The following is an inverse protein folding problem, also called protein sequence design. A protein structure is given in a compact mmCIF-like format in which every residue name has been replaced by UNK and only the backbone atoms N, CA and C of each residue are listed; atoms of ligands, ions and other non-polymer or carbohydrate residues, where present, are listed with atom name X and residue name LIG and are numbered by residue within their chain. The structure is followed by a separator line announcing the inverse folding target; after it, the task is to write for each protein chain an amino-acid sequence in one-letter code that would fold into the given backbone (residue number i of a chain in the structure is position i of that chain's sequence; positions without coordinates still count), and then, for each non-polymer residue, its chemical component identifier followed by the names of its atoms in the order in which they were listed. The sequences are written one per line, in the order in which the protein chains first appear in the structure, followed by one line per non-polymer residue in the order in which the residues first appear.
data_IF_092891467143
#
_entry.id   IF_092891467143
#
_cell.length_a   1.000
_cell.length_b   1.000
_cell.length_c   1.000
_cell.angle_alpha   90.00
_cell.angle_beta   90.00
_cell.angle_gamma   90.00
#
_symmetry.space_group_name_H-M   'P 1'
#
loop_
_entity.id
_entity.type
_entity.pdbx_description
1 polymer ?
#
# COMPACT_ATOMS: atom_id res chain seq x y z
N UNK A 1 22.05 -55.99 36.44
CA UNK A 1 22.34 -55.12 37.43
C UNK A 1 21.50 -55.81 38.96
N UNK A 2 20.40 -56.52 38.61
CA UNK A 2 19.60 -57.49 39.81
C UNK A 2 20.92 -58.22 40.50
N UNK A 3 21.36 -59.58 39.56
CA UNK A 3 21.91 -60.45 40.30
C UNK A 3 23.48 -60.36 41.26
N UNK A 4 23.75 -59.01 40.61
CA UNK A 4 25.41 -58.93 41.17
C UNK A 4 25.08 -58.33 42.66
N UNK A 5 23.61 -57.20 42.48
CA UNK A 5 23.56 -56.68 43.74
C UNK A 5 22.49 -57.45 44.49
N UNK A 6 22.20 -58.28 44.25
CA UNK A 6 21.61 -59.54 44.94
C UNK A 6 22.60 -60.25 45.83
N UNK A 7 23.85 -61.00 45.25
CA UNK A 7 24.71 -61.50 45.62
C UNK A 7 25.74 -60.88 47.07
N UNK A 8 26.16 -59.33 46.49
CA UNK A 8 26.54 -58.12 47.65
C UNK A 8 25.80 -58.20 48.50
N UNK A 9 24.37 -57.69 48.43
CA UNK A 9 23.63 -57.99 49.71
C UNK A 9 23.64 -59.39 50.43
N UNK A 10 23.50 -60.67 50.19
CA UNK A 10 24.02 -61.58 50.73
C UNK A 10 24.98 -61.57 51.44
N UNK A 11 26.39 -61.25 50.55
CA UNK A 11 27.36 -61.20 51.48
C UNK A 11 27.85 -60.30 52.52
N UNK A 12 27.19 -58.94 52.51
CA UNK A 12 26.90 -58.07 53.82
C UNK A 12 25.77 -58.66 54.84
N UNK A 13 24.87 -59.44 54.67
CA UNK A 13 24.02 -60.25 55.13
C UNK A 13 24.83 -61.26 56.17
N UNK A 14 25.56 -62.23 55.36
CA UNK A 14 26.55 -62.96 55.94
C UNK A 14 27.80 -62.57 56.91
N UNK A 15 28.35 -61.52 56.70
CA UNK A 15 29.01 -60.57 57.22
C UNK A 15 28.98 -60.19 58.38
N UNK A 16 27.37 -59.24 58.58
CA UNK A 16 26.71 -59.27 59.52
C UNK A 16 26.25 -60.26 60.59
N UNK A 17 25.92 -61.69 60.25
CA UNK A 17 25.61 -62.33 61.17
C UNK A 17 27.17 -63.15 61.85
N UNK A 18 27.84 -63.13 60.95
CA UNK A 18 29.19 -63.33 61.32
C UNK A 18 29.69 -62.47 62.86
N UNK A 19 29.78 -60.90 62.50
CA UNK A 19 29.90 -60.00 63.20
C UNK A 19 29.40 -60.20 63.94
N UNK A 20 27.63 -60.32 64.49
CA UNK A 20 26.60 -60.45 65.82
C UNK A 20 27.20 -62.01 66.56
N UNK A 21 27.63 -62.85 65.74
CA UNK A 21 28.13 -63.99 66.97
C UNK A 21 29.64 -63.54 67.68
N UNK A 22 29.78 -62.73 66.79
CA UNK A 22 31.38 -62.44 67.38
C UNK A 22 31.44 -61.13 68.92
N UNK A 23 30.43 -60.77 68.58
CA UNK A 23 30.61 -59.48 69.20
C UNK A 23 29.45 -59.30 70.43
N UNK A 24 28.99 -59.97 71.49
CA UNK A 24 28.30 -60.00 72.51
C UNK A 24 28.09 -58.49 73.33
N UNK A 25 28.65 -57.40 73.44
CA UNK A 25 28.63 -56.50 73.99
C UNK A 25 27.71 -55.43 73.68
N UNK A 26 26.80 -54.85 75.15
CA UNK A 26 26.05 -54.69 74.91
C UNK A 26 26.64 -52.64 75.21
N UNK A 27 25.48 -51.72 74.63
CA UNK A 27 25.73 -50.57 75.17
C UNK A 27 24.51 -50.04 76.38
N UNK A 28 24.37 -49.12 77.03
CA UNK A 28 24.04 -48.75 78.34
C UNK A 28 23.00 -47.60 77.48
N UNK A 29 22.32 -47.17 77.07
CA UNK A 29 21.11 -45.92 76.42
C UNK A 29 20.03 -45.52 77.47
N UNK A 30 20.61 -44.67 78.34
CA UNK A 30 19.38 -43.67 79.35
C UNK A 30 18.78 -42.60 78.59
N UNK A 31 17.35 -42.92 78.30
CA UNK A 31 16.83 -42.15 77.43
C UNK A 31 15.88 -41.04 78.01
N UNK A 32 15.37 -41.45 80.22
CA UNK A 32 14.98 -40.64 80.73
C UNK A 32 15.89 -41.41 81.91
N UNK A 33 15.51 -40.32 83.39
CA UNK A 33 16.09 -41.22 84.41
C UNK A 33 15.81 -41.80 85.20
N UNK A 34 14.70 -42.50 84.82
CA UNK A 34 13.94 -43.97 85.41
C UNK A 34 14.13 -45.29 84.13
N UNK A 35 14.77 -45.29 83.20
CA UNK A 35 14.95 -45.90 81.94
C UNK A 35 16.04 -46.54 81.23
N UNK A 36 16.98 -47.33 81.38
CA UNK A 36 18.03 -47.46 81.00
C UNK A 36 17.45 -49.08 80.06
N UNK A 37 18.22 -48.98 78.87
CA UNK A 37 18.00 -50.47 78.02
C UNK A 37 19.58 -50.00 77.55
N UNK A 38 19.16 -51.87 78.24
CA UNK A 38 20.72 -52.47 77.29
C UNK A 38 20.70 -52.94 75.78
N UNK A 39 21.33 -52.59 74.64
CA UNK A 39 21.29 -52.77 73.83
C UNK A 39 22.57 -53.17 72.55
N UNK A 40 22.16 -54.46 72.24
CA UNK A 40 24.17 -54.84 71.65
C UNK A 40 24.13 -53.73 70.63
N UNK A 41 25.80 -54.09 70.64
CA UNK A 41 26.59 -53.17 69.91
C UNK A 41 25.91 -53.33 68.09
N UNK A 42 25.90 -54.54 67.54
CA UNK A 42 25.31 -55.13 66.93
C UNK A 42 23.96 -54.62 65.69
N UNK A 43 23.21 -54.39 67.00
CA UNK A 43 21.78 -53.74 66.76
C UNK A 43 21.94 -52.39 66.80
N UNK A 44 22.86 -51.58 67.14
CA UNK A 44 23.18 -50.28 66.97
C UNK A 44 23.77 -50.11 64.99
N UNK A 45 24.73 -50.75 64.86
CA UNK A 45 25.40 -50.86 63.48
C UNK A 45 23.99 -51.27 62.36
N UNK A 46 23.11 -52.36 62.80
CA UNK A 46 22.21 -52.82 61.81
C UNK A 46 20.78 -51.55 61.62
N UNK A 47 21.05 -50.69 62.92
CA UNK A 47 20.09 -49.83 62.35
C UNK A 47 20.35 -48.51 62.30
N UNK A 48 21.51 -48.30 62.01
CA UNK A 48 22.76 -46.88 61.41
C UNK A 48 22.40 -47.83 60.14
N UNK A 49 22.94 -48.77 60.05
CA UNK A 49 22.83 -49.51 57.80
C UNK A 49 21.32 -48.97 57.63
N UNK A 50 20.43 -49.96 58.38
CA UNK A 50 19.04 -49.89 57.72
C UNK A 50 18.31 -48.37 57.74
N UNK A 51 18.80 -47.24 58.55
CA UNK A 51 18.75 -46.00 58.70
C UNK A 51 19.05 -45.31 57.14
N UNK A 52 20.31 -45.63 56.52
CA UNK A 52 21.35 -45.18 55.59
C UNK A 52 20.52 -45.23 54.15
N UNK A 53 20.20 -46.55 54.28
CA UNK A 53 19.85 -47.42 53.20
C UNK A 53 18.04 -46.75 52.90
N UNK A 54 17.20 -46.61 54.29
CA UNK A 54 15.90 -45.74 54.03
C UNK A 54 16.44 -44.58 53.37
N UNK A 55 17.56 -43.79 53.85
CA UNK A 55 17.36 -42.54 53.29
C UNK A 55 17.96 -42.11 51.84
N UNK A 56 18.35 -43.37 51.64
CA UNK A 56 18.94 -43.68 49.79
C UNK A 56 17.60 -43.48 49.43
N UNK A 57 16.94 -44.64 49.61
CA UNK A 57 15.27 -45.12 48.76
C UNK A 57 14.75 -43.94 49.09
N UNK A 58 14.76 -42.87 49.68
CA UNK A 58 13.60 -42.19 50.38
C UNK A 58 14.05 -40.74 49.06
N UNK A 59 15.37 -40.63 49.08
CA UNK A 59 15.97 -39.84 48.03
C UNK A 59 15.95 -40.32 46.40
N UNK A 60 16.03 -41.61 46.49
CA UNK A 60 15.65 -42.11 45.01
C UNK A 60 14.10 -42.09 44.67
N UNK A 61 13.32 -42.31 45.38
CA UNK A 61 12.10 -42.06 45.27
C UNK A 61 11.20 -40.79 44.62
N UNK A 62 11.56 -39.79 45.64
CA UNK A 62 11.96 -38.60 45.42
C UNK A 62 11.99 -37.93 44.34
N UNK A 63 13.73 -38.57 43.98
CA UNK A 63 14.25 -38.37 42.56
C UNK A 63 13.18 -38.51 41.13
N UNK A 64 12.49 -39.76 41.53
CA UNK A 64 11.89 -40.27 40.75
C UNK A 64 10.71 -39.78 40.49
N UNK A 65 9.64 -39.62 41.60
CA UNK A 65 8.41 -39.17 41.49
C UNK A 65 8.46 -37.46 41.26
N UNK A 66 10.09 -36.90 41.19
CA UNK A 66 10.38 -35.65 40.55
C UNK A 66 10.27 -35.80 38.88
N UNK A 67 11.09 -36.73 38.56
CA UNK A 67 10.63 -36.91 36.95
C UNK A 67 9.89 -37.53 36.58
N UNK A 68 8.97 -38.32 37.32
CA UNK A 68 7.92 -38.59 36.39
C UNK A 68 6.37 -37.26 36.11
N UNK A 69 6.70 -36.33 37.29
CA UNK A 69 5.86 -35.04 37.54
C UNK A 69 5.96 -34.23 36.43
N UNK A 70 7.58 -34.23 36.10
CA UNK A 70 7.67 -33.40 35.00
C UNK A 70 7.98 -33.95 33.65
N UNK A 71 7.61 -35.16 33.47
CA UNK A 71 7.55 -35.57 32.29
C UNK A 71 5.95 -36.38 32.08
N UNK A 72 5.29 -36.23 33.03
CA UNK A 72 3.94 -36.16 33.05
C UNK A 72 3.28 -34.32 32.80
N UNK A 73 4.11 -33.33 33.00
CA UNK A 73 3.62 -32.24 32.40
C UNK A 73 3.99 -32.24 30.93
N UNK A 74 5.34 -32.25 30.96
CA UNK A 74 5.44 -32.55 29.51
C UNK A 74 4.72 -32.91 28.36
N UNK A 75 4.15 -33.90 28.68
CA UNK A 75 3.08 -34.84 27.57
C UNK A 75 1.93 -34.01 27.54
N UNK A 76 1.51 -33.48 29.37
CA UNK A 76 0.56 -32.75 28.79
C UNK A 76 0.55 -31.48 28.20
N UNK A 77 1.44 -31.02 28.48
CA UNK A 77 1.90 -29.62 27.64
C UNK A 77 1.97 -29.89 26.06
N UNK A 78 2.74 -30.77 25.39
CA UNK A 78 3.09 -31.53 23.98
C UNK A 78 1.44 -31.79 23.62
N UNK A 79 0.50 -32.45 24.27
CA UNK A 79 -0.60 -32.66 23.82
C UNK A 79 -1.75 -31.60 23.62
N UNK A 80 -1.32 -30.36 24.50
CA UNK A 80 -1.95 -29.18 24.65
C UNK A 80 -1.66 -28.20 23.28
N UNK A 81 -0.29 -28.23 23.07
CA UNK A 81 0.28 -27.91 22.06
C UNK A 81 -0.02 -28.22 20.49
N UNK A 82 0.06 -29.68 20.67
CA UNK A 82 -0.74 -30.32 19.01
C UNK A 82 -2.17 -29.95 19.16
N UNK A 83 -2.98 -30.13 19.83
CA UNK A 83 -4.23 -29.55 20.13
C UNK A 83 -4.76 -27.96 19.78
N UNK A 84 -3.87 -27.24 20.23
CA UNK A 84 -3.50 -25.56 19.52
C UNK A 84 -3.70 -25.39 18.35
N UNK A 85 -2.20 -26.65 18.11
CA UNK A 85 -2.12 -26.51 16.09
C UNK A 85 -2.68 -27.11 15.51
N UNK A 86 -3.43 -28.02 15.91
CA UNK A 86 -4.41 -28.81 14.76
C UNK A 86 -5.99 -27.64 14.88
N UNK A 87 -6.16 -26.90 15.85
CA UNK A 87 -7.18 -25.81 15.53
C UNK A 87 -6.67 -24.87 14.82
N UNK A 88 -5.30 -24.55 14.64
CA UNK A 88 -4.67 -23.41 14.04
C UNK A 88 -4.83 -23.53 12.66
N UNK A 89 -4.17 -24.59 12.23
CA UNK A 89 -4.67 -25.19 11.06
C UNK A 89 -5.92 -25.32 10.29
N UNK A 90 -6.93 -25.78 11.07
CA UNK A 90 -8.37 -25.69 10.86
C UNK A 90 -8.32 -24.48 10.29
N UNK A 91 -7.90 -23.38 11.84
CA UNK A 91 -8.55 -22.13 10.92
C UNK A 91 -8.03 -21.86 9.95
N UNK A 92 -6.54 -21.64 9.68
CA UNK A 92 -6.07 -21.77 8.46
C UNK A 92 -6.02 -22.22 7.33
N UNK A 93 -7.15 -23.27 7.29
CA UNK A 93 -7.68 -24.10 6.41
C UNK A 93 -9.04 -23.02 5.89
N UNK A 94 -9.78 -22.80 6.96
CA UNK A 94 -11.32 -22.19 6.74
C UNK A 94 -10.54 -21.17 6.21
N UNK A 95 -10.05 -19.77 6.38
CA UNK A 95 -9.52 -18.94 5.80
C UNK A 95 -9.31 -19.16 4.44
N UNK A 96 -8.52 -19.63 4.16
CA UNK A 96 -8.28 -20.42 2.25
C UNK A 96 -9.30 -20.58 1.86
N UNK A 97 -10.66 -21.18 2.51
CA UNK A 97 -11.65 -21.62 1.45
C UNK A 97 -12.61 -20.24 1.59
N UNK A 98 -12.21 -18.91 2.40
CA UNK A 98 -12.99 -18.16 2.44
C UNK A 98 -13.74 -18.01 3.39
N UNK A 99 -14.33 -19.12 4.51
CA UNK A 99 -14.84 -19.49 5.74
C UNK A 99 -14.82 -18.66 7.50
N UNK A 100 -15.00 -17.69 6.64
CA UNK A 100 -14.54 -16.53 7.80
C UNK A 100 -14.85 -16.66 9.39
N UNK A 101 -16.42 -17.31 9.38
CA UNK A 101 -16.43 -17.36 10.56
C UNK A 101 -16.61 -18.74 11.16
N UNK A 102 -15.86 -20.20 10.23
CA UNK A 102 -15.28 -21.04 11.03
C UNK A 102 -13.86 -20.99 11.43
N UNK A 103 -13.55 -20.15 10.80
CA UNK A 103 -11.72 -19.57 11.15
C UNK A 103 -11.81 -18.98 12.49
N UNK A 104 -13.05 -17.94 12.62
CA UNK A 104 -13.16 -17.17 14.02
C UNK A 104 -12.98 -17.90 14.58
N UNK A 105 -13.76 -18.95 15.22
CA UNK A 105 -14.37 -20.21 15.78
C UNK A 105 -13.47 -20.74 16.56
N UNK A 106 -12.27 -21.74 15.23
CA UNK A 106 -10.88 -22.09 15.30
C UNK A 106 -9.84 -20.96 16.06
N UNK A 107 -9.83 -20.09 16.04
CA UNK A 107 -8.55 -19.03 16.70
C UNK A 107 -9.12 -18.99 17.71
N UNK A 108 -10.50 -18.62 17.85
CA UNK A 108 -11.19 -18.24 19.62
C UNK A 108 -10.85 -19.03 20.29
N UNK A 109 -10.87 -20.71 19.91
CA UNK A 109 -10.87 -21.69 20.79
C UNK A 109 -9.24 -21.48 21.25
N UNK A 110 -8.25 -21.48 20.52
CA UNK A 110 -7.06 -21.26 20.97
C UNK A 110 -6.92 -20.03 21.98
N UNK A 111 -7.31 -18.59 21.33
CA UNK A 111 -7.07 -17.74 22.65
C UNK A 111 -7.82 -17.69 23.72
N UNK A 112 -8.90 -19.11 24.08
CA UNK A 112 -9.82 -19.21 24.89
C UNK A 112 -8.49 -19.95 25.76
N UNK A 113 -7.80 -20.84 25.57
CA UNK A 113 -6.95 -21.59 26.18
C UNK A 113 -5.31 -20.79 26.16
N UNK A 114 -5.05 -20.17 25.57
CA UNK A 114 -3.70 -19.35 25.41
C UNK A 114 -3.70 -17.94 25.07
N UNK A 115 -4.60 -16.88 25.80
CA UNK A 115 -5.01 -15.83 25.56
C UNK A 115 -3.62 -14.74 25.01
N UNK A 116 -2.40 -14.76 25.26
CA UNK A 116 -1.06 -14.78 24.67
C UNK A 116 -0.61 -15.31 23.27
N UNK A 117 -1.65 -15.83 22.49
CA UNK A 117 -1.16 -16.86 21.27
C UNK A 117 -1.21 -15.79 20.19
N UNK A 118 0.03 -15.17 19.78
CA UNK A 118 -0.09 -13.74 18.85
C UNK A 118 -0.03 -14.28 17.50
N UNK A 119 -0.10 -15.40 16.84
CA UNK A 119 -0.56 -15.60 15.85
C UNK A 119 -1.87 -15.59 15.43
N UNK A 120 -3.18 -15.94 16.41
CA UNK A 120 -4.27 -16.46 16.68
C UNK A 120 -4.56 -15.07 17.03
N UNK A 121 -4.20 -14.13 18.00
CA UNK A 121 -4.88 -12.77 17.75
C UNK A 121 -4.52 -12.11 16.39
N UNK A 122 -3.54 -12.24 15.68
CA UNK A 122 -3.21 -11.55 13.81
C UNK A 122 -4.09 -11.94 13.69
N UNK A 123 -4.24 -13.39 13.10
CA UNK A 123 -5.44 -13.89 12.05
C UNK A 123 -6.76 -13.45 12.46
N UNK A 124 -7.43 -13.23 13.89
CA UNK A 124 -9.04 -12.80 14.44
C UNK A 124 -9.06 -11.33 13.73
N UNK A 125 -7.90 -10.63 14.14
CA UNK A 125 -7.47 -9.30 13.83
C UNK A 125 -7.94 -8.95 12.30
N UNK A 126 -7.30 -9.71 11.52
CA UNK A 126 -7.27 -9.84 9.91
C UNK A 126 -8.56 -10.30 9.54
N UNK A 127 -9.43 -11.38 10.80
CA UNK A 127 -10.40 -11.40 10.24
C UNK A 127 -11.53 -10.29 10.79
N UNK A 128 -11.48 -9.79 11.56
CA UNK A 128 -12.10 -8.77 12.06
C UNK A 128 -11.96 -7.40 11.62
N UNK A 129 -10.59 -6.92 10.16
CA UNK A 129 -10.59 -6.30 10.05
C UNK A 129 -11.20 -6.17 8.43
N UNK A 130 -11.12 -7.73 8.28
CA UNK A 130 -11.65 -7.78 7.23
C UNK A 130 -13.53 -7.75 6.83
N UNK A 131 -13.80 -8.00 7.95
CA UNK A 131 -15.57 -7.31 8.20
C UNK A 131 -16.04 -5.88 8.59
N UNK A 132 -15.11 -5.79 8.15
CA UNK A 132 -15.29 -3.81 8.93
C UNK A 132 -15.37 -3.87 10.80
N UNK A 133 -15.49 -4.70 11.11
CA UNK A 133 -15.22 -4.17 12.72
C UNK A 133 -13.33 -3.60 13.22
N UNK A 134 -13.37 -2.48 12.33
CA UNK A 134 -12.33 -1.76 12.76
C UNK A 134 -11.93 -1.80 14.18
N UNK A 135 -12.49 -1.84 15.62
CA UNK A 135 -12.11 -1.32 16.81
C UNK A 135 -11.85 -2.93 17.23
N UNK A 136 -12.63 -4.16 16.90
CA UNK A 136 -11.75 -5.48 17.45
C UNK A 136 -10.82 -5.85 16.46
N UNK A 137 -10.59 -5.40 15.40
CA UNK A 137 -9.15 -5.36 14.47
C UNK A 137 -7.98 -4.92 15.28
N UNK A 138 -8.00 -3.57 16.25
CA UNK A 138 -7.44 -2.66 16.46
C UNK A 138 -7.06 -3.57 17.95
N UNK A 139 -8.13 -3.57 18.63
CA UNK A 139 -7.87 -4.25 20.17
C UNK A 139 -7.06 -5.97 20.02
N UNK A 140 -7.44 -6.24 18.92
CA UNK A 140 -6.18 -7.74 18.31
C UNK A 140 -5.05 -7.56 18.16
N UNK A 141 -4.72 -6.77 17.46
CA UNK A 141 -3.57 -6.26 17.21
C UNK A 141 -2.89 -5.12 17.99
N UNK A 142 -3.65 -4.54 18.76
CA UNK A 142 -3.01 -3.77 20.25
C UNK A 142 -2.36 -5.16 20.84
N UNK A 143 -2.96 -5.98 21.49
CA UNK A 143 -2.63 -7.28 22.57
C UNK A 143 -1.48 -8.27 21.92
N UNK A 144 -1.63 -8.20 20.27
CA UNK A 144 -0.49 -9.02 20.00
C UNK A 144 0.85 -8.23 19.68
N UNK A 145 1.12 -6.75 19.82
CA UNK A 145 1.94 -5.63 19.62
C UNK A 145 2.11 -5.54 21.00
N UNK A 146 1.49 -5.80 21.71
CA UNK A 146 2.08 -6.08 23.40
C UNK A 146 3.11 -7.20 23.82
N UNK A 147 2.98 -8.43 23.46
CA UNK A 147 3.71 -9.38 23.24
C UNK A 147 4.86 -9.78 22.03
N UNK A 148 4.61 -8.64 21.39
CA UNK A 148 6.19 -8.53 19.75
C UNK A 148 5.79 -7.40 19.48
N UNK A 149 6.40 -6.64 20.35
CA UNK A 149 6.56 -5.36 19.93
C UNK A 149 7.64 -4.75 18.45
N UNK A 150 8.27 -5.44 18.26
CA UNK A 150 8.97 -5.45 16.46
C UNK A 150 8.49 -6.36 15.70
N UNK A 151 7.45 -7.09 15.95
CA UNK A 151 7.02 -7.66 14.94
C UNK A 151 6.68 -6.76 13.69
N UNK A 152 7.14 -6.66 12.47
CA UNK A 152 6.78 -6.41 11.38
C UNK A 152 5.18 -6.50 10.87
N UNK A 153 4.59 -7.28 10.52
CA UNK A 153 3.37 -8.13 10.38
C UNK A 153 2.55 -7.35 11.44
N UNK A 154 2.48 -7.22 12.42
CA UNK A 154 1.56 -6.84 13.52
C UNK A 154 1.85 -5.35 13.36
N UNK A 155 3.00 -4.38 13.00
CA UNK A 155 3.32 -3.13 12.71
C UNK A 155 2.49 -3.06 11.69
N UNK A 156 2.61 -3.62 10.43
CA UNK A 156 1.77 -3.08 9.08
C UNK A 156 0.21 -3.47 9.16
N UNK A 157 -0.17 -4.33 10.23
CA UNK A 157 -1.81 -4.77 10.46
C UNK A 157 -2.34 -3.46 11.57
N UNK A 158 -1.31 -2.86 12.64
CA UNK A 158 -1.98 -1.23 13.18
C UNK A 158 -1.92 -0.69 12.08
N UNK A 159 -0.77 -0.18 10.70
CA UNK A 159 -0.70 0.79 10.41
C UNK A 159 -2.00 0.65 9.30
N UNK A 160 -2.71 -0.41 8.88
CA UNK A 160 -3.36 -0.35 8.05
C UNK A 160 -5.12 0.28 9.00
N UNK A 161 -4.95 -0.19 10.41
CA UNK A 161 -6.16 0.19 10.68
C UNK A 161 -5.96 1.63 10.94
N UNK A 162 -4.75 2.52 11.30
CA UNK A 162 -5.18 3.59 11.34
C UNK A 162 -5.06 4.52 10.38
N UNK A 163 -4.47 3.69 9.08
CA UNK A 163 -5.13 4.37 7.85
C UNK A 163 -6.71 4.29 7.41
N UNK A 164 -7.08 3.21 7.72
CA UNK A 164 -8.72 3.22 7.81
C UNK A 164 -9.31 3.92 8.50
N UNK A 165 -8.85 4.25 9.78
CA UNK A 165 -9.48 5.74 10.46
C UNK A 165 -9.22 7.13 10.24
N UNK A 166 -8.41 6.71 9.09
CA UNK A 166 -8.18 8.02 8.51
C UNK A 166 -6.70 8.79 9.04
N UNK A 167 -6.27 8.26 10.54
CA UNK A 167 -5.51 8.71 11.03
C UNK A 167 -4.03 8.45 10.65
N UNK A 168 -3.44 9.73 9.76
CA UNK A 168 -2.21 9.72 8.98
C UNK A 168 -0.94 9.87 9.89
N UNK A 169 -1.14 10.45 10.75
CA UNK A 169 0.29 10.56 11.78
C UNK A 169 0.19 9.36 12.58
N UNK A 170 -0.81 8.74 12.73
CA UNK A 170 -0.25 7.22 13.81
C UNK A 170 0.15 6.73 12.68
N UNK A 171 -0.41 6.66 11.42
CA UNK A 171 -0.13 5.86 10.40
C UNK A 171 1.46 5.86 9.87
N UNK A 172 2.04 6.87 10.14
CA UNK A 172 2.94 7.61 9.89
C UNK A 172 4.21 6.60 10.84
N UNK A 173 3.53 6.99 12.10
CA UNK A 173 4.39 6.91 13.16
C UNK A 173 4.77 5.11 13.04
N UNK A 174 3.54 4.07 12.83
CA UNK A 174 4.18 3.13 12.61
C UNK A 174 4.89 2.75 11.15
N UNK A 175 4.95 3.15 10.19
CA UNK A 175 5.63 2.99 8.73
C UNK A 175 7.29 3.50 10.12
N UNK A 176 7.36 4.29 10.18
CA UNK A 176 8.64 5.31 11.08
C UNK A 176 9.05 4.05 12.08
N UNK A 177 8.22 3.83 12.56
CA UNK A 177 8.90 2.15 13.31
C UNK A 177 9.32 0.83 12.89
N UNK A 178 8.67 0.85 11.65
CA UNK A 178 9.12 -0.13 10.77
C UNK A 178 10.28 -0.20 9.90
N UNK A 179 10.74 1.46 9.27
CA UNK A 179 11.50 1.92 8.97
C UNK A 179 13.02 1.38 9.88
N UNK A 180 12.56 1.80 11.41
CA UNK A 180 14.29 1.78 12.17
C UNK A 180 14.20 0.13 12.41
N UNK A 181 13.31 -1.04 12.22
CA UNK A 181 13.38 -1.85 12.21
C UNK A 181 14.35 -2.69 10.79
N UNK A 182 13.48 -1.92 9.44
CA UNK A 182 14.13 -2.36 8.43
C UNK A 182 14.03 -1.49 7.29
N UNK A 183 14.95 -0.36 7.34
CA UNK A 183 15.23 1.05 6.51
C UNK A 183 14.73 0.68 4.99
N UNK A 184 15.48 -0.53 4.40
CA UNK A 184 15.35 -0.66 3.46
C UNK A 184 13.49 -1.21 2.85
N UNK A 185 12.70 -1.24 3.63
CA UNK A 185 11.62 -2.51 3.43
C UNK A 185 10.44 -1.90 2.40
N UNK A 186 10.39 -2.48 1.32
CA UNK A 186 9.88 -1.60 -0.10
C UNK A 186 8.44 -1.48 0.20
N UNK A 187 7.75 -2.16 1.18
CA UNK A 187 6.24 -1.79 1.59
C UNK A 187 6.07 -1.08 2.32
N UNK A 188 6.76 -1.01 3.34
CA UNK A 188 6.86 0.47 4.50
C UNK A 188 7.01 2.23 3.62
N UNK A 189 8.03 2.05 2.36
CA UNK A 189 8.66 3.20 1.73
C UNK A 189 6.69 3.20 0.88
N UNK A 190 6.82 2.38 0.29
CA UNK A 190 5.27 2.75 -0.72
C UNK A 190 3.77 2.68 0.33
N UNK A 191 3.82 2.30 1.34
CA UNK A 191 2.79 2.70 2.17
C UNK A 191 2.68 4.29 2.29
N UNK A 192 4.07 4.69 2.99
CA UNK A 192 4.54 5.86 3.43
C UNK A 192 4.10 6.86 2.59
N UNK A 193 4.80 6.73 1.49
CA UNK A 193 4.11 7.44 0.21
C UNK A 193 2.60 7.58 0.13
N UNK A 194 2.23 6.44 -0.22
CA UNK A 194 0.67 7.08 -0.14
C UNK A 194 -0.16 7.40 0.89
N UNK A 195 0.36 7.22 1.97
CA UNK A 195 -0.26 7.86 3.18
C UNK A 195 0.29 9.78 3.30
N UNK A 196 0.82 9.98 2.71
CA UNK A 196 1.62 11.31 2.05
C UNK A 196 0.89 11.85 1.45
N UNK A 197 0.60 11.06 0.36
CA UNK A 197 -0.17 11.43 -1.25
C UNK A 197 -1.69 11.75 -0.90
N UNK A 198 -2.21 10.64 0.33
CA UNK A 198 -3.68 11.35 0.83
C UNK A 198 -3.15 12.25 1.38
N UNK A 199 -2.68 13.01 2.25
CA UNK A 199 -2.21 13.90 3.02
C UNK A 199 -2.10 15.56 2.03
N UNK A 200 -1.64 14.54 0.76
CA UNK A 200 -1.18 16.63 -0.42
C UNK A 200 -0.03 16.58 0.04
N UNK A 201 1.05 15.55 0.79
CA UNK A 201 2.47 16.49 1.62
C UNK A 201 3.14 16.12 0.74
N UNK A 202 3.19 16.46 -0.78
CA UNK A 202 3.98 16.45 -1.80
C UNK A 202 5.58 16.42 -2.00
N UNK A 203 5.96 17.73 -0.57
CA UNK A 203 7.24 18.00 -0.25
C UNK A 203 8.04 16.33 0.05
N UNK A 204 7.20 15.73 1.46
CA UNK A 204 7.82 14.57 1.72
C UNK A 204 7.69 13.42 1.08
N UNK A 205 6.51 13.59 -0.47
CA UNK A 205 6.50 12.14 -1.03
C UNK A 205 7.89 11.95 -1.97
N UNK A 206 8.58 13.28 -2.15
CA UNK A 206 10.10 13.49 -2.71
C UNK A 206 10.95 12.47 -2.32
N UNK A 207 11.46 12.63 -1.31
CA UNK A 207 12.39 12.24 -0.14
C UNK A 207 11.91 10.69 0.21
N UNK A 208 10.73 10.10 0.48
CA UNK A 208 10.54 8.80 0.10
C UNK A 208 10.75 8.04 -1.51
N UNK A 209 10.36 9.11 -2.12
CA UNK A 209 10.03 8.59 -3.74
C UNK A 209 11.88 8.38 -3.84
N UNK A 210 12.93 9.18 -3.31
CA UNK A 210 15.01 9.19 -3.54
C UNK A 210 14.77 7.93 -2.90
N UNK A 211 14.69 7.36 -1.61
CA UNK A 211 14.91 6.43 -1.25
C UNK A 211 14.51 5.08 -1.89
N UNK A 212 13.45 5.14 -2.39
CA UNK A 212 12.46 3.82 -3.45
C UNK A 212 13.35 3.61 -4.77
N UNK A 213 13.87 4.80 -4.68
CA UNK A 213 14.66 4.62 -6.13
C UNK A 213 16.11 4.04 -5.86
N UNK A 214 16.83 4.51 -4.96
CA UNK A 214 17.69 3.88 -4.19
C UNK A 214 17.74 2.29 -4.12
N UNK A 215 16.71 1.75 -3.83
CA UNK A 215 16.51 0.33 -3.23
C UNK A 215 16.94 -0.49 -4.61
N UNK A 216 17.33 -1.69 -4.63
CA UNK A 216 17.67 -2.44 -5.59
C UNK A 216 16.27 -3.29 -6.37
N UNK A 217 15.67 -1.91 -7.40
CA UNK A 217 14.58 -2.41 -7.85
C UNK A 217 15.26 -2.84 -9.22
N UNK A 218 14.01 -3.58 -10.15
CA UNK A 218 14.04 -4.44 -11.11
C UNK A 218 14.14 -3.16 -11.86
N UNK A 219 14.64 -3.57 -13.29
CA UNK A 219 14.89 -2.11 -14.15
C UNK A 219 13.32 -1.58 -14.37
N UNK A 220 12.28 -2.14 -14.69
CA UNK A 220 11.02 -2.40 -15.08
C UNK A 220 9.86 -1.21 -13.97
N UNK A 221 10.84 -1.57 -12.78
CA UNK A 221 10.02 -1.25 -11.77
C UNK A 221 10.60 0.57 -11.54
N UNK A 222 11.63 0.06 -11.32
CA UNK A 222 12.69 1.58 -11.65
C UNK A 222 11.81 2.25 -12.41
N UNK A 223 12.25 2.07 -13.70
CA UNK A 223 11.58 3.16 -15.07
C UNK A 223 9.81 3.67 -14.33
N UNK A 224 8.82 2.51 -13.79
CA UNK A 224 7.90 3.36 -13.30
C UNK A 224 7.85 4.36 -12.13
N UNK A 225 9.40 3.73 -11.37
CA UNK A 225 9.09 5.02 -10.40
C UNK A 225 9.89 6.19 -10.50
N UNK A 226 10.99 6.12 -11.69
CA UNK A 226 11.11 7.56 -12.35
C UNK A 226 10.20 8.28 -12.43
N UNK A 227 9.12 7.58 -13.79
CA UNK A 227 7.97 8.24 -14.10
C UNK A 227 6.94 8.87 -13.08
N UNK A 228 6.90 8.22 -11.57
CA UNK A 228 6.25 8.63 -10.35
C UNK A 228 6.72 9.48 -9.79
N UNK A 229 8.73 9.98 -10.14
CA UNK A 229 9.13 11.10 -9.38
C UNK A 229 8.92 12.04 -10.23
N UNK A 230 8.85 11.90 -11.99
CA UNK A 230 8.37 13.23 -12.45
C UNK A 230 7.04 13.86 -12.01
N UNK A 231 6.30 12.91 -11.85
CA UNK A 231 4.33 12.81 -11.70
C UNK A 231 4.83 13.71 -10.28
N UNK A 232 5.24 13.33 -9.11
CA UNK A 232 5.18 14.08 -7.71
C UNK A 232 6.03 15.02 -8.11
N UNK A 233 7.15 15.58 -8.87
CA UNK A 233 8.06 17.11 -8.55
C UNK A 233 6.76 18.11 -9.57
N UNK A 234 5.90 17.72 -10.60
CA UNK A 234 4.41 18.44 -11.23
C UNK A 234 3.73 18.67 -9.85
N UNK A 235 3.15 17.51 -8.96
CA UNK A 235 2.39 17.68 -8.28
C UNK A 235 2.90 18.72 -6.98
N UNK A 236 3.98 19.14 -6.80
CA UNK A 236 4.37 19.75 -5.43
C UNK A 236 4.91 20.83 -6.30
N UNK A 237 5.53 21.17 -8.05
CA UNK A 237 4.96 22.20 -8.82
C UNK A 237 3.82 23.09 -8.52
N UNK A 238 1.99 21.91 -8.91
CA UNK A 238 1.30 22.72 -8.89
C UNK A 238 0.75 23.36 -7.55
N UNK A 239 1.24 22.88 -5.83
CA UNK A 239 0.92 22.93 -4.82
C UNK A 239 1.76 24.42 -4.48
N UNK A 240 2.66 24.83 -5.32
CA UNK A 240 3.65 26.01 -5.18
C UNK A 240 2.71 27.27 -6.14
N UNK A 241 2.47 26.74 -7.09
CA UNK A 241 1.14 27.89 -7.68
C UNK A 241 -0.29 28.05 -6.87
N UNK A 242 -0.79 27.03 -6.35
CA UNK A 242 -1.66 27.14 -5.71
C UNK A 242 -1.54 28.08 -4.33
N UNK A 243 -0.39 27.73 -3.60
CA UNK A 243 0.61 29.10 -2.59
C UNK A 243 0.70 30.41 -2.83
N UNK A 244 0.87 30.59 -4.58
CA UNK A 244 1.56 31.18 -5.22
C UNK A 244 2.80 31.80 -4.99
N UNK A 245 3.62 30.55 -4.61
CA UNK A 245 4.84 30.84 -4.79
C UNK A 245 5.40 30.40 -6.03
N UNK A 246 5.39 31.60 -7.17
CA UNK A 246 5.80 31.17 -8.18
C UNK A 246 7.11 30.76 -8.69
N UNK A 247 7.80 31.39 -8.39
CA UNK A 247 9.70 31.20 -8.62
C UNK A 247 9.69 29.62 -7.71
N UNK A 248 9.34 29.03 -6.80
CA UNK A 248 9.59 27.83 -6.33
C UNK A 248 8.85 27.04 -7.59
N UNK A 249 7.59 27.17 -7.96
CA UNK A 249 7.00 26.69 -8.62
C UNK A 249 7.40 26.68 -10.17
N UNK A 250 8.21 27.47 -11.16
CA UNK A 250 8.37 28.06 -12.05
C UNK A 250 10.30 27.12 -12.01
N UNK A 251 11.17 27.20 -11.39
CA UNK A 251 12.34 26.54 -10.50
C UNK A 251 11.88 24.68 -11.24
N UNK A 252 10.73 24.40 -10.31
CA UNK A 252 10.76 22.97 -10.66
C UNK A 252 10.08 22.68 -11.65
N UNK A 253 8.91 22.74 -12.13
CA UNK A 253 8.33 23.19 -13.03
C UNK A 253 8.91 22.65 -14.51
N UNK A 254 10.31 23.72 -14.74
CA UNK A 254 11.08 24.20 -15.56
C UNK A 254 12.17 22.56 -15.27
N UNK A 255 12.12 22.02 -13.89
CA UNK A 255 13.15 21.19 -14.08
C UNK A 255 12.40 19.65 -14.97
N UNK A 256 11.08 20.02 -14.64
CA UNK A 256 10.35 18.86 -14.77
C UNK A 256 10.04 18.56 -16.27
N UNK A 257 10.39 19.50 -17.23
CA UNK A 257 10.28 19.46 -18.30
C UNK A 257 11.31 19.27 -19.33
N UNK A 258 12.42 19.74 -18.65
CA UNK A 258 13.53 19.24 -18.84
C UNK A 258 13.80 18.13 -18.95
N UNK A 259 13.24 16.96 -17.70
CA UNK A 259 13.40 15.91 -17.70
C UNK A 259 12.40 14.88 -18.86
N UNK A 260 11.57 15.07 -18.84
CA UNK A 260 10.53 14.71 -19.61
C UNK A 260 9.73 15.85 -20.65
N UNK A 261 10.37 15.68 -21.72
CA UNK A 261 9.54 16.73 -22.96
C UNK A 261 8.24 16.62 -23.56
N UNK A 262 7.80 15.26 -23.19
CA UNK A 262 6.39 15.04 -23.88
C UNK A 262 5.55 15.31 -22.55
N UNK A 263 5.86 15.19 -21.45
CA UNK A 263 5.26 15.43 -20.18
C UNK A 263 4.03 16.81 -20.09
N UNK A 264 3.17 16.72 -21.33
CA UNK A 264 2.18 18.49 -21.16
C UNK A 264 1.83 18.50 -20.22
N UNK A 265 1.63 18.35 -18.67
CA UNK A 265 1.11 18.90 -18.31
C UNK A 265 2.10 19.90 -17.05
N UNK A 266 3.46 19.84 -17.16
CA UNK A 266 4.67 20.57 -16.83
C UNK A 266 4.69 21.68 -17.92
N UNK A 267 4.26 21.39 -19.23
CA UNK A 267 4.05 22.86 -19.74
C UNK A 267 3.30 23.57 -19.63
N UNK A 268 1.95 23.08 -19.59
CA UNK A 268 0.78 23.76 -18.78
C UNK A 268 1.15 24.42 -17.65
N UNK A 269 1.32 23.70 -16.74
CA UNK A 269 1.26 24.73 -15.06
C UNK A 269 2.69 25.57 -15.62
N UNK A 270 3.35 25.19 -15.93
CA UNK A 270 4.65 26.30 -16.35
C UNK A 270 4.71 27.74 -17.29
N UNK A 271 3.50 27.58 -17.66
CA UNK A 271 2.44 28.21 -18.42
C UNK A 271 2.04 29.32 -17.83
N UNK A 272 1.22 28.44 -16.72
CA UNK A 272 0.47 29.06 -15.81
C UNK A 272 1.09 30.28 -15.45
N UNK A 273 2.13 29.45 -14.50
CA UNK A 273 2.89 30.28 -13.66
C UNK A 273 3.97 31.48 -14.42
N UNK A 274 4.16 31.72 -15.60
CA UNK A 274 4.89 32.39 -16.24
C UNK A 274 3.36 33.55 -16.38
N UNK A 275 2.21 33.08 -16.78
CA UNK A 275 1.35 34.02 -16.78
C UNK A 275 0.78 34.60 -15.57
N UNK A 276 0.71 34.52 -14.40
CA UNK A 276 0.31 34.73 -12.99
C UNK A 276 1.55 35.77 -12.54
N UNK A 277 2.97 35.15 -13.39
CA UNK A 277 4.00 36.39 -12.86
C UNK A 277 3.98 37.46 -13.97
N UNK A 278 3.30 37.62 -15.30
CA UNK A 278 2.75 38.61 -15.79
C UNK A 278 4.40 38.17 -16.89
N UNK A 279 5.36 37.47 -17.38
CA UNK A 279 5.57 36.75 -18.26
C UNK A 279 5.01 36.12 -19.47
N UNK A 280 4.23 36.90 -20.39
CA UNK A 280 3.19 36.81 -21.63
C UNK A 280 4.21 35.99 -22.19
N UNK A 281 4.97 36.60 -22.91
CA UNK A 281 6.29 36.42 -23.81
C UNK A 281 6.95 34.84 -23.31
N UNK A 282 7.23 34.44 -22.55
CA UNK A 282 7.49 33.68 -22.20
C UNK A 282 6.70 31.59 -21.92
N UNK A 283 5.26 32.53 -21.14
CA UNK A 283 4.13 31.64 -21.69
C UNK A 283 3.79 31.21 -22.63
N UNK A 284 3.67 32.18 -23.85
CA UNK A 284 3.69 31.90 -25.68
C UNK A 284 4.46 31.10 -25.91
N UNK A 285 5.79 31.43 -25.62
CA UNK A 285 7.15 30.52 -26.68
C UNK A 285 7.12 29.07 -25.91
N UNK A 286 6.56 28.83 -24.41
CA UNK A 286 6.91 27.65 -24.04
C UNK A 286 5.60 27.01 -24.54
N UNK A 287 3.99 27.44 -24.55
CA UNK A 287 3.35 26.62 -24.99
C UNK A 287 3.23 25.86 -26.76
N UNK A 288 3.59 27.24 -27.67
CA UNK A 288 4.51 26.65 -28.83
C UNK A 288 5.42 25.75 -29.05
N UNK A 289 6.26 25.70 -28.59
CA UNK A 289 7.64 24.58 -28.09
C UNK A 289 6.97 23.46 -27.42
N UNK A 290 5.78 23.49 -26.53
CA UNK A 290 5.57 22.01 -26.22
C UNK A 290 4.55 21.60 -27.47
N UNK A 291 3.68 22.85 -27.98
CA UNK A 291 3.10 21.78 -29.79
C UNK A 291 4.42 21.45 -30.50
N UNK A 292 4.61 22.02 -30.62
CA UNK A 292 5.90 21.63 -31.81
C UNK A 292 7.07 20.19 -31.22
N UNK A 293 6.50 20.18 -29.95
CA UNK A 293 7.50 18.53 -29.40
C UNK A 293 5.84 17.33 -29.21
N UNK A 294 4.77 17.41 -28.71
CA UNK A 294 4.12 17.05 -28.56
C UNK A 294 2.89 16.42 -29.68
N UNK A 295 2.92 17.65 -30.44
CA UNK A 295 1.42 17.82 -31.52
C UNK A 295 0.30 17.42 -30.57
N UNK A 296 0.06 18.11 -29.54
CA UNK A 296 -0.90 17.70 -28.81
C UNK A 296 -2.13 19.27 -29.21
N UNK A 297 -3.12 18.49 -28.89
CA UNK A 297 -4.09 19.49 -29.30
C UNK A 297 -4.56 20.20 -28.08
N UNK A 298 -4.11 19.63 -26.77
CA UNK A 298 -4.04 20.43 -25.60
C UNK A 298 -3.41 21.60 -25.87
N UNK A 299 -2.65 21.61 -26.11
CA UNK A 299 -1.60 22.89 -26.46
C UNK A 299 -1.99 24.23 -26.97
N UNK A 300 -3.04 23.63 -28.61
CA UNK A 300 -3.60 24.57 -28.89
C UNK A 300 -4.65 24.93 -28.81
N UNK A 301 -5.44 24.63 -28.05
CA UNK A 301 -6.87 24.94 -27.15
C UNK A 301 -6.08 25.97 -25.70
N UNK A 302 -5.30 25.66 -25.39
CA UNK A 302 -4.41 27.02 -24.41
C UNK A 302 -4.08 28.08 -25.10
N UNK A 303 -3.05 27.93 -25.86
CA UNK A 303 -2.61 29.16 -26.92
C UNK A 303 -3.96 29.85 -27.53
N UNK A 304 -4.78 29.33 -28.22
CA UNK A 304 -6.53 29.93 -28.15
C UNK A 304 -6.96 30.67 -27.37
N UNK A 305 -7.16 30.15 -26.04
CA UNK A 305 -7.53 30.72 -25.07
C UNK A 305 -6.58 31.85 -24.80
N UNK A 306 -5.21 31.90 -24.80
CA UNK A 306 -4.02 32.85 -24.58
C UNK A 306 -4.15 34.22 -25.35
N UNK A 307 -4.49 33.79 -26.64
CA UNK A 307 -4.48 34.81 -27.48
C UNK A 307 -5.55 35.38 -27.88
N UNK A 308 -6.96 34.89 -27.71
CA UNK A 308 -8.05 35.23 -27.53
C UNK A 308 -8.31 36.70 -26.27
N UNK A 309 -7.50 36.15 -24.86
CA UNK A 309 -7.69 36.96 -24.41
C UNK A 309 -6.51 38.23 -24.16
N UNK A 310 -5.43 38.38 -25.16
CA UNK A 310 -4.94 38.95 -25.09
C UNK A 310 -5.38 39.96 -26.45
N UNK A 311 -6.75 39.48 -27.33
CA UNK A 311 -6.80 40.29 -28.35
C UNK A 311 -6.21 40.04 -29.77
N UNK A 312 -5.26 39.16 -29.54
CA UNK A 312 -4.39 38.84 -30.69
C UNK A 312 -4.81 37.58 -32.09
N UNK A 313 -5.64 37.01 -32.01
CA UNK A 313 -6.63 36.14 -32.99
C UNK A 313 -5.48 36.08 -34.39
N UNK A 314 -4.81 36.84 -34.59
CA UNK A 314 -4.08 36.54 -36.07
C UNK A 314 -2.81 35.63 -35.34
N UNK A 315 -2.28 35.43 -34.63
CA UNK A 315 -1.27 34.65 -34.27
C UNK A 315 -1.69 33.62 -34.15
N UNK A 316 -2.62 33.17 -33.24
CA UNK A 316 -3.15 31.53 -33.09
C UNK A 316 -3.56 30.64 -34.56
N UNK A 317 -4.41 31.83 -35.67
CA UNK A 317 -4.59 31.36 -36.14
C UNK A 317 -3.74 31.28 -37.45
N UNK A 318 -2.00 31.69 -37.71
CA UNK A 318 -0.73 31.56 -37.75
C UNK A 318 -0.84 30.30 -37.91
N UNK A 319 -0.63 29.56 -36.48
CA UNK A 319 -0.06 28.86 -35.93
C UNK A 319 -1.13 27.26 -36.32
N UNK A 320 -2.35 27.57 -36.51
CA UNK A 320 -3.36 26.30 -37.30
C UNK A 320 -2.94 26.54 -38.25
N UNK A 321 -2.83 27.66 -39.11
CA UNK A 321 -2.21 27.14 -40.49
C UNK A 321 -1.05 26.14 -40.83
N UNK A 322 -0.04 27.04 -40.18
CA UNK A 322 1.02 25.87 -39.96
C UNK A 322 1.19 24.62 -39.59
N UNK A 323 0.18 23.91 -38.79
CA UNK A 323 0.14 23.22 -38.08
C UNK A 323 -0.65 22.37 -39.44
N UNK A 324 -1.80 22.63 -39.93
CA UNK A 324 -2.10 22.39 -41.08
C UNK A 324 -1.28 21.84 -42.70
N UNK A 325 -0.89 23.48 -42.79
CA UNK A 325 0.53 22.90 -43.90
C UNK A 325 1.47 21.64 -43.53
N UNK A 326 2.11 21.26 -42.41
CA UNK A 326 2.49 20.30 -41.81
C UNK A 326 1.92 18.95 -41.78
N UNK A 327 0.62 18.66 -41.48
CA UNK A 327 -0.34 17.76 -41.87
C UNK A 327 -1.47 18.47 -42.78
N UNK A 328 -1.76 18.56 -43.57
CA UNK A 328 -2.47 18.69 -44.87
C UNK A 328 -4.18 17.97 -44.62
N UNK A 329 -3.96 16.38 -43.56
CA UNK A 329 -4.73 15.36 -43.99
C UNK A 329 -5.46 15.27 -42.50
N UNK A 330 -5.18 15.77 -41.50
CA UNK A 330 -5.50 16.12 -40.47
C UNK A 330 -6.33 16.82 -40.31
N UNK A 331 -7.72 16.23 -40.68
CA UNK A 331 -9.28 17.05 -40.32
C UNK A 331 -9.16 17.60 -39.28
N UNK A 332 -8.75 17.16 -38.15
CA UNK A 332 -9.23 17.81 -36.72
C UNK A 332 -8.75 18.95 -36.76
N UNK A 333 -7.47 19.73 -36.57
CA UNK A 333 -6.99 20.81 -37.23
C UNK A 333 -7.86 21.92 -37.85
N UNK A 334 -8.20 21.38 -39.29
CA UNK A 334 -8.93 21.69 -40.03
C UNK A 334 -10.05 22.57 -39.43
N UNK A 335 -11.06 21.55 -38.46
CA UNK A 335 -12.59 21.77 -37.98
C UNK A 335 -12.23 22.25 -36.73
N UNK A 336 -10.95 22.65 -35.60
CA UNK A 336 -10.49 23.65 -34.92
C UNK A 336 -10.64 24.95 -35.25
N UNK A 337 -9.59 24.96 -36.73
CA UNK A 337 -9.35 26.42 -36.85
C UNK A 337 -10.92 27.42 -37.89
N UNK A 338 -11.51 26.23 -38.47
CA UNK A 338 -12.72 26.70 -38.72
C UNK A 338 -13.74 27.23 -37.78
N UNK A 339 -13.95 26.11 -36.28
CA UNK A 339 -14.54 26.54 -35.08
C UNK A 339 -14.16 27.87 -34.95
N UNK A 340 -12.95 28.67 -35.00
CA UNK A 340 -12.20 29.33 -33.91
C UNK A 340 -12.58 30.22 -35.48
N UNK A 341 -12.58 30.70 -36.70
CA UNK A 341 -12.95 31.52 -37.68
C UNK A 341 -14.60 31.89 -37.51
N UNK A 342 -15.25 30.93 -37.37
CA UNK A 342 -16.42 31.27 -37.24
C UNK A 342 -16.75 32.08 -35.61
N UNK A 343 -15.90 31.64 -34.68
CA UNK A 343 -16.06 32.66 -33.05
C UNK A 343 -15.34 33.70 -33.02
N UNK A 344 -15.02 34.14 -34.52
CA UNK A 344 -14.21 35.49 -34.86
C UNK A 344 -15.24 36.20 -36.00
N UNK A 345 -16.13 35.71 -36.07
CA UNK A 345 -17.28 36.47 -37.03
C UNK A 345 -16.74 36.13 -38.12
N UNK A 346 -15.34 35.42 -38.63
CA UNK A 346 -14.96 35.31 -39.76
C UNK A 346 -15.66 34.15 -40.80
N UNK A 347 -16.41 34.35 -41.17
CA UNK A 347 -17.69 33.34 -41.75
C UNK A 347 -17.39 32.69 -42.67
N UNK A 348 -17.15 33.58 -43.93
CA UNK A 348 -16.11 33.34 -45.46
C UNK A 348 -15.23 32.37 -45.28
N UNK A 349 -14.34 32.99 -44.55
CA UNK A 349 -13.10 31.30 -44.08
C UNK A 349 -13.14 30.27 -43.53
N UNK A 350 -14.43 30.67 -42.34
CA UNK A 350 -15.11 29.48 -41.87
C UNK A 350 -15.47 28.32 -42.51
N UNK A 351 -16.34 29.19 -43.88
CA UNK A 351 -16.67 28.20 -44.82
C UNK A 351 -15.84 27.79 -45.57
N UNK A 352 -14.98 28.31 -46.19
CA UNK A 352 -13.94 27.67 -47.11
C UNK A 352 -13.34 26.95 -46.68
N UNK A 353 -12.75 26.71 -45.34
CA UNK A 353 -12.18 25.76 -44.26
C UNK A 353 -13.31 24.46 -44.42
N UNK A 354 -14.42 24.75 -43.84
CA UNK A 354 -14.63 23.13 -44.03
C UNK A 354 -14.90 22.47 -44.88
N UNK A 355 -15.33 23.39 -46.02
CA UNK A 355 -15.94 22.72 -47.62
C UNK A 355 -14.76 22.25 -48.12
N UNK A 356 -13.45 22.61 -48.00
CA UNK A 356 -11.85 21.57 -48.52
C UNK A 356 -12.26 20.54 -47.26
N UNK A 357 -12.79 20.28 -46.32
CA UNK A 357 -12.39 18.93 -45.48
C UNK A 357 -13.26 18.05 -46.30
N UNK A 358 -13.10 16.85 -46.33
CA UNK A 358 -13.80 15.51 -46.44
C UNK A 358 -14.71 15.07 -45.19
N UNK A 359 -15.76 15.70 -45.46
CA UNK A 359 -16.96 15.13 -44.13
C UNK A 359 -17.05 14.03 -44.19
N UNK A 360 -16.62 13.05 -45.06
CA UNK A 360 -16.72 11.75 -44.72
C UNK A 360 -16.53 10.86 -43.82
N UNK A 361 -15.10 11.24 -43.01
CA UNK A 361 -14.21 11.04 -41.96
C UNK A 361 -14.71 11.12 -40.67
N UNK A 362 -15.17 13.10 -40.39
CA UNK A 362 -15.79 13.35 -39.42
C UNK A 362 -16.90 13.60 -39.57
N UNK A 363 -17.53 12.83 -39.69
CA UNK A 363 -19.23 12.67 -39.45
C UNK A 363 -19.96 12.89 -37.71
N UNK A 364 -19.94 13.90 -37.57
CA UNK A 364 -19.94 14.21 -36.18
C UNK A 364 -21.49 15.51 -35.58
N UNK A 365 -22.04 15.52 -34.89
CA UNK A 365 -23.33 16.23 -34.95
C UNK A 365 -22.63 17.89 -34.56
N UNK A 366 -21.54 17.98 -33.87
CA UNK A 366 -20.92 19.10 -34.17
C UNK A 366 -20.40 19.52 -35.02
N UNK A 367 -19.57 18.76 -35.96
CA UNK A 367 -19.39 19.36 -37.12
C UNK A 367 -20.28 20.12 -37.78
N UNK A 368 -21.56 19.32 -38.37
CA UNK A 368 -23.10 19.41 -38.80
C UNK A 368 -23.61 20.66 -38.14
N UNK A 369 -23.59 21.07 -36.92
CA UNK A 369 -24.03 22.50 -36.19
C UNK A 369 -22.73 22.90 -36.33
N UNK A 370 -21.75 22.98 -36.52
CA UNK A 370 -20.67 24.42 -37.15
C UNK A 370 -21.46 24.71 -38.57
N UNK A 371 -21.02 23.62 -39.40
CA UNK A 371 -21.75 24.12 -40.82
C UNK A 371 -23.32 24.47 -40.95
N UNK A 372 -24.17 24.00 -39.86
CA UNK A 372 -25.29 24.85 -39.79
C UNK A 372 -25.43 26.15 -39.58
N UNK A 373 -24.90 26.34 -38.67
CA UNK A 373 -24.87 27.66 -37.76
C UNK A 373 -23.93 28.79 -39.08
N UNK A 374 -22.69 27.58 -39.69
CA UNK A 374 -22.55 28.44 -40.87
C UNK A 374 -23.37 29.48 -42.17
N UNK A 375 -23.78 28.34 -42.45
CA UNK A 375 -24.99 28.39 -43.47
C UNK A 375 -26.13 29.40 -43.12
N UNK A 376 -26.49 29.75 -42.10
CA UNK A 376 -27.26 30.59 -41.01
C UNK A 376 -27.03 31.51 -40.92
N UNK A 377 -25.92 31.99 -40.69
CA UNK A 377 -24.94 33.28 -40.97
C UNK A 377 -24.90 33.80 -42.03
N UNK A 378 -24.50 32.66 -43.12
CA UNK A 378 -24.89 33.14 -44.34
C UNK A 378 -26.21 32.88 -45.14
N UNK A 379 -27.68 33.51 -44.12
CA UNK A 379 -28.92 33.39 -44.66
C UNK A 379 -29.24 32.14 -45.93
N UNK A 380 -28.32 31.21 -46.25
CA UNK A 380 -28.72 29.70 -46.12
C UNK A 380 -29.66 28.52 -45.35
N UNK A 381 -30.59 29.09 -45.17
CA UNK A 381 -31.43 28.81 -44.26
C UNK A 381 -32.02 27.41 -44.18
N UNK A 382 -32.28 26.67 -46.00
CA UNK A 382 -32.50 25.58 -46.25
C UNK A 382 -31.44 25.09 -45.85
N UNK A 383 -29.83 25.24 -46.36
CA UNK A 383 -29.25 24.32 -46.36
C UNK A 383 -28.46 24.27 -44.62
N UNK A 384 -29.27 25.05 -44.04
CA UNK A 384 -28.89 25.13 -42.43
C UNK A 384 -29.93 24.14 -41.71
N UNK A 385 -31.04 24.33 -42.15
CA UNK A 385 -31.84 23.31 -41.72
C UNK A 385 -31.52 21.82 -42.31
N UNK A 386 -30.85 21.45 -43.52
CA UNK A 386 -30.35 20.26 -43.38
C UNK A 386 -29.36 19.55 -42.90
N UNK A 387 -27.83 20.64 -42.62
CA UNK A 387 -27.41 20.37 -42.00
C UNK A 387 -27.56 20.12 -40.61
N UNK A 388 -28.78 20.69 -39.47
CA UNK A 388 -28.94 20.18 -38.27
C UNK A 388 -29.97 19.28 -38.45
N UNK A 389 -30.58 18.83 -39.01
CA UNK A 389 -31.23 17.88 -39.33
C UNK A 389 -30.31 16.54 -39.47
N UNK A 390 -28.94 16.33 -40.08
CA UNK A 390 -27.95 15.41 -40.10
C UNK A 390 -27.32 14.93 -38.56
N UNK A 391 -27.15 16.28 -37.91
CA UNK A 391 -26.72 16.40 -36.65
C UNK A 391 -27.53 15.85 -35.41
N UNK A 392 -28.53 15.98 -35.62
CA UNK A 392 -29.64 15.52 -34.59
C UNK A 392 -29.62 14.31 -35.06
N UNK A 393 -29.73 13.19 -36.08
CA UNK A 393 -29.84 12.04 -36.47
C UNK A 393 -28.46 10.93 -35.82
N UNK A 394 -27.12 12.09 -35.49
CA UNK A 394 -26.20 11.58 -35.37
C UNK A 394 -26.32 10.65 -34.04
N UNK A 395 -25.90 9.89 -33.19
CA UNK A 395 -25.96 9.12 -31.84
C UNK A 395 -24.76 9.87 -31.03
N UNK A 396 -23.46 9.90 -31.56
CA UNK A 396 -22.25 10.01 -31.11
C UNK A 396 -22.02 11.51 -31.13
N UNK A 397 -22.54 12.03 -29.62
CA UNK A 397 -22.34 13.39 -28.88
C UNK A 397 -20.58 13.46 -29.64
N UNK A 398 -20.31 14.31 -30.26
CA UNK A 398 -18.87 14.82 -30.05
C UNK A 398 -19.11 16.07 -28.53
N UNK A 399 -19.31 15.51 -27.79
CA UNK A 399 -18.89 16.12 -26.49
C UNK A 399 -17.37 16.33 -26.39
N UNK A 400 -17.10 17.59 -26.07
CA UNK A 400 -15.45 17.36 -26.00
C UNK A 400 -15.01 17.45 -24.68
N UNK A 401 -15.19 16.21 -24.13
CA UNK A 401 -14.32 15.85 -22.82
C UNK A 401 -12.81 15.51 -22.89
N UNK A 402 -12.08 15.71 -21.86
CA UNK A 402 -11.02 15.14 -21.79
C UNK A 402 -11.47 14.00 -21.31
N UNK A 403 -10.59 12.63 -22.22
CA UNK A 403 -10.43 11.39 -21.68
C UNK A 403 -9.63 10.66 -21.37
N UNK A 404 -9.53 10.23 -20.42
CA UNK A 404 -8.33 9.27 -19.59
C UNK A 404 -7.69 7.63 -20.48
N UNK A 405 -7.00 7.98 -21.52
CA UNK A 405 -6.34 6.78 -22.32
C UNK A 405 -6.23 5.82 -21.19
N UNK A 406 -6.04 5.96 -19.95
CA UNK A 406 -5.35 4.54 -18.82
C UNK A 406 -6.89 4.48 -18.70
N UNK A 407 -7.99 4.57 -18.09
CA UNK A 407 -9.06 4.69 -17.40
C UNK A 407 -10.67 4.83 -18.25
N UNK A 408 -10.50 5.74 -18.96
CA UNK A 408 -11.88 6.05 -19.67
C UNK A 408 -13.16 6.85 -19.43
N UNK A 409 -12.17 7.51 -17.97
CA UNK A 409 -12.90 8.28 -17.24
C UNK A 409 -13.00 10.31 -18.00
N UNK A 410 -14.09 10.48 -18.28
CA UNK A 410 -14.65 11.71 -19.21
C UNK A 410 -14.39 12.62 -18.24
N UNK A 411 -14.13 13.82 -18.63
CA UNK A 411 -14.29 15.03 -17.72
C UNK A 411 -14.37 15.99 -18.38
N UNK A 412 -15.47 17.38 -18.44
CA UNK A 412 -15.49 18.70 -18.83
C UNK A 412 -14.01 19.09 -19.14
N UNK A 413 -13.49 19.14 -17.56
CA UNK A 413 -11.75 19.70 -17.66
C UNK A 413 -10.60 19.23 -17.74
N UNK A 414 -9.88 19.71 -18.32
CA UNK A 414 -8.53 19.43 -18.31
C UNK A 414 -8.08 18.74 -17.17
N UNK A 415 -7.17 17.84 -16.66
CA UNK A 415 -6.40 17.55 -15.55
C UNK A 415 -5.15 16.73 -15.74
N UNK A 416 -3.96 17.39 -15.34
CA UNK A 416 -2.83 16.99 -15.64
C UNK A 416 -2.70 15.51 -14.93
N UNK A 417 -3.40 15.16 -13.82
CA UNK A 417 -3.68 13.64 -12.88
C UNK A 417 -4.96 13.51 -13.45
N UNK A 418 -4.94 12.14 -13.67
CA UNK A 418 -6.59 11.61 -13.52
C UNK A 418 -7.21 11.46 -12.30
N UNK A 419 -8.08 12.02 -11.97
CA UNK A 419 -9.14 11.73 -10.58
C UNK A 419 -9.10 10.35 -10.37
N UNK A 420 -9.50 9.68 -11.31
CA UNK A 420 -10.18 8.35 -11.02
C UNK A 420 -9.13 7.36 -10.55
N UNK A 421 -7.91 7.46 -11.61
CA UNK A 421 -6.73 6.03 -11.89
C UNK A 421 -5.73 6.64 -11.06
N UNK A 422 -5.24 8.03 -10.64
CA UNK A 422 -4.40 8.93 -10.43
C UNK A 422 -2.94 8.41 -11.15
N UNK A 423 -3.16 8.35 -12.55
CA UNK A 423 -2.16 8.35 -13.55
C UNK A 423 -2.49 9.87 -13.82
N UNK A 424 -0.49 10.09 -14.32
CA UNK A 424 -0.34 11.43 -14.84
C UNK A 424 -0.39 11.59 -16.44
N UNK A 425 -0.77 12.56 -17.17
CA UNK A 425 -0.48 12.61 -18.74
C UNK A 425 -1.28 12.01 -19.29
N UNK A 426 -2.25 10.96 -19.07
CA UNK A 426 -3.58 10.50 -19.57
C UNK A 426 -4.55 11.10 -20.10
N UNK A 427 -4.95 12.07 -20.05
CA UNK A 427 -5.59 12.99 -20.44
C UNK A 427 -5.74 13.44 -21.81
N UNK A 428 -6.33 12.95 -22.93
CA UNK A 428 -6.45 13.60 -23.99
C UNK A 428 -7.91 14.28 -24.47
N UNK A 429 -7.86 15.05 -25.54
CA UNK A 429 -8.99 15.33 -26.61
C UNK A 429 -9.60 14.32 -27.11
N UNK A 430 -10.97 13.68 -26.54
CA UNK A 430 -11.63 12.48 -26.91
C UNK A 430 -12.73 13.33 -28.03
N UNK A 431 -12.37 13.35 -29.15
CA UNK A 431 -12.74 13.81 -30.64
C UNK A 431 -13.58 12.41 -31.32
N UNK A 432 -12.63 11.05 -31.08
CA UNK A 432 -13.40 10.27 -31.52
C UNK A 432 -14.43 9.38 -30.80
N UNK A 433 -15.55 9.71 -30.06
CA UNK A 433 -16.29 9.38 -28.85
C UNK A 433 -16.25 8.19 -28.65
N UNK A 434 -14.64 7.72 -27.64
CA UNK A 434 -14.57 6.51 -27.51
C UNK A 434 -14.84 5.95 -26.27
#
# INVERSE_FOLDING_TARGET
MGKFAIFLIILFVAALGYLAILNKETVTLRFRPDSIYEIPKIALILFSSALGALTILAVIVARDARRYIESWQDVKQQKKESRLQGYYTKGLDALVAFRGQEAEEHFSRIIQEEPNHINSLLRLGDLAFSSGDITKAKDYYIKAKELSPRNLEILFSLEKVFEAEQKWQDALRYLDNILEIDEESPLALYRKRDVFENMKRWDLILDVQYKILKSDLPKREKEREHKNLIGYKYELGRHYLESSDIDRAKKLLRAVVRQDKDFIPAYLALAEAYLRDGEVEEAEELLVRGYDTTSSLVFLARLEDLFIALGEPGKIIGIYQNAIQKDPKDQKLQFFLAKLYYRLEMIDDAYETIVSMDVGSLDYPELHNLLGNIYQRRMQHDKAAEEFKKALKLKKLLLVPYCCNNCGYKSKDWSGRCPKCKRWDTFLLDMDGS
#
